data_IF_227352288140
#
_entry.id   IF_227352288140
#
_cell.length_a   1.000
_cell.length_b   1.000
_cell.length_c   1.000
_cell.angle_alpha   90.00
_cell.angle_beta   90.00
_cell.angle_gamma   90.00
#
_symmetry.space_group_name_H-M   'P 1'
#
loop_
_entity.id
_entity.type
_entity.pdbx_description
1 polymer ?
#
# COMPACT_ATOMS: atom_id res chain seq x y z
N UNK A 1 -8.40 -31.92 -6.20
CA UNK A 1 -8.41 -30.83 -6.90
C UNK A 1 -7.36 -30.42 -5.86
N UNK A 2 -6.19 -29.45 -6.79
CA UNK A 2 -5.60 -28.39 -5.96
C UNK A 2 -6.22 -27.52 -5.40
N UNK A 3 -6.33 -26.95 -4.26
CA UNK A 3 -6.80 -26.07 -3.88
C UNK A 3 -5.86 -24.64 -4.28
N UNK A 4 -6.57 -23.86 -5.02
CA UNK A 4 -5.95 -22.50 -5.61
C UNK A 4 -5.88 -21.85 -4.05
N UNK A 5 -4.43 -21.35 -4.81
CA UNK A 5 -3.72 -20.28 -3.58
C UNK A 5 -4.81 -19.08 -3.55
N UNK A 6 -4.44 -18.64 -2.72
CA UNK A 6 -5.78 -16.99 -2.52
C UNK A 6 -4.92 -15.94 -2.78
N UNK A 7 -4.98 -14.90 -3.76
CA UNK A 7 -4.45 -13.97 -4.17
C UNK A 7 -5.55 -12.74 -3.48
N UNK A 8 -4.76 -11.72 -2.54
CA UNK A 8 -5.73 -10.93 -1.55
C UNK A 8 -5.56 -9.46 -1.99
N UNK A 9 -6.82 -9.20 -2.56
CA UNK A 9 -6.40 -8.18 -3.06
C UNK A 9 -7.39 -7.15 -2.19
N UNK A 10 -6.84 -6.37 -1.64
CA UNK A 10 -7.76 -5.20 -0.47
C UNK A 10 -8.04 -4.02 -0.95
N UNK A 11 -9.48 -3.93 -1.03
CA UNK A 11 -9.97 -2.87 -1.74
C UNK A 11 -10.40 -1.49 -0.90
N UNK A 12 -9.23 -0.34 -1.24
CA UNK A 12 -9.61 0.52 -0.25
C UNK A 12 -9.07 1.87 -1.07
N UNK A 13 -9.02 2.17 -2.81
CA UNK A 13 -8.98 3.11 -3.46
C UNK A 13 -10.02 3.80 -3.41
N UNK A 14 -10.80 3.21 -3.45
CA UNK A 14 -12.35 4.21 -3.32
C UNK A 14 -12.43 5.25 -2.07
N UNK A 15 -12.60 4.50 -1.20
CA UNK A 15 -11.94 5.40 0.73
C UNK A 15 -11.08 6.17 0.43
N UNK A 16 -9.85 6.07 0.05
CA UNK A 16 -8.56 6.50 0.00
C UNK A 16 -8.84 7.82 -0.58
N UNK A 17 -9.06 7.79 -2.26
CA UNK A 17 -9.75 8.84 -3.06
C UNK A 17 -10.54 9.65 -2.72
N UNK A 18 -11.21 9.50 -2.12
CA UNK A 18 -12.51 10.04 -1.15
C UNK A 18 -11.72 10.83 -0.20
N UNK A 19 -11.03 10.32 0.91
CA UNK A 19 -11.21 11.23 1.86
C UNK A 19 -9.68 12.16 1.18
N UNK A 20 -9.14 11.55 0.28
CA UNK A 20 -8.11 12.97 -0.32
C UNK A 20 -8.90 13.89 -0.67
N UNK A 21 -9.65 13.74 -1.43
CA UNK A 21 -11.02 14.46 -2.32
C UNK A 21 -11.63 15.68 -1.66
N UNK A 22 -12.03 14.50 -0.25
CA UNK A 22 -12.46 15.74 1.06
C UNK A 22 -11.72 16.80 1.58
N UNK A 23 -10.56 16.06 1.83
CA UNK A 23 -9.58 17.21 2.63
C UNK A 23 -9.20 18.34 1.48
N UNK A 24 -9.49 18.36 0.31
CA UNK A 24 -8.50 18.89 -0.73
C UNK A 24 -10.01 19.46 -1.37
N UNK A 25 -10.96 19.49 -0.86
CA UNK A 25 -12.53 19.89 -1.48
C UNK A 25 -12.42 19.94 -2.78
N UNK A 26 -12.27 18.54 -3.29
CA UNK A 26 -12.38 18.28 -4.56
C UNK A 26 -13.38 17.21 -4.63
N UNK A 27 -13.68 17.19 -6.00
CA UNK A 27 -14.90 15.92 -6.19
C UNK A 27 -13.60 14.39 -6.93
N UNK A 28 -14.20 13.64 -6.91
CA UNK A 28 -13.56 12.45 -7.15
C UNK A 28 -14.49 11.27 -8.02
N UNK A 29 -13.90 10.50 -8.94
CA UNK A 29 -15.13 9.49 -9.73
C UNK A 29 -15.90 9.01 -8.43
N UNK A 30 -16.90 8.38 -9.14
CA UNK A 30 -18.18 7.78 -8.50
C UNK A 30 -17.69 6.43 -7.87
N UNK A 31 -18.57 5.50 -7.13
CA UNK A 31 -18.24 4.34 -7.16
C UNK A 31 -18.01 3.43 -8.22
N UNK A 32 -19.13 3.81 -9.42
CA UNK A 32 -18.85 3.17 -10.63
C UNK A 32 -17.62 3.20 -11.10
N UNK A 33 -16.90 3.93 -11.11
CA UNK A 33 -15.31 3.93 -11.78
C UNK A 33 -14.50 2.94 -10.84
N UNK A 34 -14.63 3.18 -9.32
CA UNK A 34 -13.68 2.23 -8.60
C UNK A 34 -14.34 0.94 -8.70
N UNK A 35 -15.45 0.37 -8.98
CA UNK A 35 -16.20 -0.74 -8.78
C UNK A 35 -15.60 -1.38 -10.22
N UNK A 36 -15.66 -0.79 -11.64
CA UNK A 36 -15.17 -0.98 -12.54
C UNK A 36 -13.56 -1.33 -12.60
N UNK A 37 -13.16 -0.65 -12.28
CA UNK A 37 -11.60 -0.78 -11.82
C UNK A 37 -10.88 -1.78 -10.98
N UNK A 38 -12.20 -2.21 -9.82
CA UNK A 38 -11.65 -3.38 -9.09
C UNK A 38 -11.80 -4.50 -10.63
N UNK A 39 -12.75 -4.94 -10.75
CA UNK A 39 -12.91 -6.16 -11.76
C UNK A 39 -12.00 -5.96 -12.35
N UNK A 40 -11.59 -5.32 -13.43
CA UNK A 40 -10.45 -5.46 -14.17
C UNK A 40 -9.37 -6.27 -13.52
N UNK A 41 -9.27 -5.06 -12.54
CA UNK A 41 -7.28 -6.13 -11.72
C UNK A 41 -7.86 -7.13 -11.10
N UNK A 42 -8.97 -8.07 -10.96
CA UNK A 42 -9.14 -9.04 -10.79
C UNK A 42 -8.86 -10.26 -11.77
N UNK A 43 -9.72 -9.49 -13.04
CA UNK A 43 -9.75 -10.10 -14.29
C UNK A 43 -8.50 -10.43 -14.67
N UNK A 44 -7.43 -9.11 -14.79
CA UNK A 44 -5.85 -9.59 -15.43
C UNK A 44 -5.03 -10.01 -14.37
N UNK A 45 -5.38 -10.19 -12.98
CA UNK A 45 -4.32 -11.27 -11.57
C UNK A 45 -5.10 -12.30 -12.44
N UNK A 46 -6.70 -12.91 -12.41
CA UNK A 46 -6.86 -14.22 -12.67
C UNK A 46 -6.67 -14.80 -13.91
N UNK A 47 -6.36 -13.95 -15.28
CA UNK A 47 -6.02 -14.11 -16.36
C UNK A 47 -3.76 -14.56 -16.09
N UNK A 48 -3.42 -13.93 -15.17
CA UNK A 48 -2.19 -14.20 -14.87
C UNK A 48 -1.60 -15.72 -14.44
N UNK A 49 -2.78 -16.26 -13.31
CA UNK A 49 -2.53 -16.87 -12.82
C UNK A 49 -2.80 -18.06 -14.03
N UNK A 50 -3.92 -18.23 -14.67
CA UNK A 50 -4.10 -18.55 -15.67
C UNK A 50 -2.30 -18.77 -16.83
N UNK A 51 -1.86 -17.93 -17.27
CA UNK A 51 -0.66 -18.09 -17.80
C UNK A 51 0.81 -18.29 -17.60
N UNK A 52 0.87 -18.21 -16.25
CA UNK A 52 1.82 -18.56 -15.64
C UNK A 52 1.73 -20.39 -15.40
N UNK A 53 0.61 -20.62 -15.00
CA UNK A 53 0.52 -22.49 -14.62
C UNK A 53 0.46 -22.47 -13.26
N UNK A 54 0.84 -21.40 -12.57
CA UNK A 54 0.57 -20.91 -10.74
C UNK A 54 -0.99 -21.02 -10.70
N UNK A 55 -1.73 -21.91 -10.18
CA UNK A 55 -3.29 -21.70 -9.80
C UNK A 55 -3.40 -21.30 -8.82
N UNK A 56 -3.70 -19.98 -8.54
CA UNK A 56 -4.40 -18.95 -7.69
C UNK A 56 -5.53 -18.18 -8.07
N UNK A 57 -5.97 -17.79 -6.91
CA UNK A 57 -7.74 -17.31 -7.38
C UNK A 57 -7.47 -15.73 -6.46
N UNK A 58 -8.26 -14.56 -7.43
CA UNK A 58 -8.07 -13.30 -6.84
C UNK A 58 -9.43 -13.02 -5.57
N UNK A 59 -9.30 -12.85 -4.54
CA UNK A 59 -10.32 -12.82 -3.51
C UNK A 59 -10.21 -11.03 -3.02
N UNK A 60 -10.98 -10.76 -3.31
CA UNK A 60 -11.17 -9.08 -2.90
C UNK A 60 -11.77 -9.20 -1.24
N UNK A 61 -11.21 -8.35 -0.35
CA UNK A 61 -12.12 -8.00 0.83
C UNK A 61 -12.03 -6.34 0.62
N UNK A 62 -13.31 -6.52 0.61
CA UNK A 62 -13.64 -4.55 1.18
C UNK A 62 -13.28 -3.90 2.56
N UNK A 63 -12.91 -2.82 1.69
CA UNK A 63 -12.16 -1.39 3.24
C UNK A 63 -12.79 -1.80 3.73
N UNK A 64 -14.27 -1.51 4.06
CA UNK A 64 -15.21 -1.32 5.28
C UNK A 64 -15.17 -2.36 5.99
N UNK A 65 -15.30 -3.24 5.70
CA UNK A 65 -15.18 -4.27 6.62
C UNK A 65 -13.63 -4.85 7.35
N UNK A 66 -12.36 -4.48 6.64
CA UNK A 66 -11.45 -4.54 7.18
C UNK A 66 -11.23 -3.13 8.06
N UNK A 67 -11.49 -1.92 7.76
CA UNK A 67 -11.43 -0.53 8.71
C UNK A 67 -12.31 -1.15 10.11
N UNK A 68 -13.65 -1.50 9.96
CA UNK A 68 -14.79 -1.63 11.15
C UNK A 68 -14.20 -2.59 11.66
N UNK A 69 -14.56 -4.31 11.62
CA UNK A 69 -13.36 -4.93 12.40
C UNK A 69 -12.06 -4.90 13.25
N UNK A 70 -11.34 -4.19 12.52
CA UNK A 70 -9.67 -3.52 12.22
C UNK A 70 -10.21 -2.59 13.74
N UNK A 71 -11.09 -1.25 14.01
CA UNK A 71 -11.19 -0.40 14.75
C UNK A 71 -11.88 -1.20 16.19
N UNK A 72 -12.68 -2.43 15.92
CA UNK A 72 -13.36 -3.06 17.02
C UNK A 72 -12.52 -3.83 17.64
N UNK A 73 -11.55 -4.29 17.03
CA UNK A 73 -10.18 -4.78 17.87
C UNK A 73 -9.07 -3.68 18.29
N UNK A 74 -8.85 -2.74 18.27
CA UNK A 74 -8.22 -1.99 18.50
C UNK A 74 -8.71 -0.87 19.90
N UNK A 75 -10.21 -1.25 19.98
CA UNK A 75 -10.92 -0.43 20.76
C UNK A 75 -11.08 -1.42 22.01
N UNK A 76 -10.07 -2.52 21.81
CA UNK A 76 -10.26 -3.23 23.30
C UNK A 76 -8.49 -3.22 23.74
N UNK A 77 -7.78 -2.18 23.35
CA UNK A 77 -6.52 -1.54 24.30
C UNK A 77 -6.58 -0.18 25.02
N UNK A 78 -5.83 0.02 25.26
CA UNK A 78 -5.45 0.93 25.66
C UNK A 78 -4.68 2.57 24.88
N UNK A 79 -5.87 3.23 24.70
CA UNK A 79 -5.26 3.97 23.15
C UNK A 79 -3.76 5.00 23.72
N UNK A 80 -3.33 4.96 24.54
CA UNK A 80 -2.03 5.64 25.39
C UNK A 80 -0.37 4.50 25.09
N UNK A 81 -1.03 3.39 24.71
CA UNK A 81 -0.12 2.27 24.02
C UNK A 81 -0.70 1.78 22.69
N UNK A 82 -0.91 2.31 22.25
CA UNK A 82 -1.55 1.25 20.72
C UNK A 82 -0.69 3.01 19.38
N UNK A 83 -0.28 2.51 18.81
CA UNK A 83 0.63 2.95 17.69
C UNK A 83 0.26 1.95 16.23
N UNK A 84 -0.18 3.23 15.64
CA UNK A 84 -0.87 2.61 14.23
C UNK A 84 1.18 2.64 13.50
N UNK A 85 0.79 2.25 12.25
CA UNK A 85 2.12 2.21 11.32
C UNK A 85 1.23 2.32 9.94
N UNK A 86 -0.59 2.13 9.59
CA UNK A 86 -0.30 2.60 8.41
C UNK A 86 -1.87 3.17 8.80
N UNK A 87 -2.12 4.36 8.11
CA UNK A 87 -2.91 5.02 7.71
C UNK A 87 -4.17 5.04 6.92
N UNK A 88 -4.27 3.71 6.21
CA UNK A 88 -5.15 3.17 4.99
C UNK A 88 -6.53 3.05 5.97
N UNK A 89 -6.00 2.24 7.00
CA UNK A 89 -7.77 1.33 7.88
C UNK A 89 -8.30 2.19 9.08
N UNK A 90 -7.15 2.71 9.67
CA UNK A 90 -7.78 3.10 10.42
C UNK A 90 -7.68 4.59 11.30
N UNK A 91 -6.89 5.39 9.80
CA UNK A 91 -6.92 6.89 9.88
C UNK A 91 -6.80 7.04 10.92
N UNK A 92 -7.59 8.53 11.39
CA UNK A 92 -6.94 9.53 12.62
C UNK A 92 -7.66 8.66 13.95
N UNK A 93 -7.95 7.43 14.07
CA UNK A 93 -8.89 7.29 14.98
C UNK A 93 -8.01 6.54 16.14
N UNK A 94 -6.50 6.52 15.71
CA UNK A 94 -5.72 6.56 16.69
C UNK A 94 -5.12 7.76 16.65
N UNK A 95 -4.36 8.33 18.11
CA UNK A 95 -3.80 9.47 17.83
C UNK A 95 -2.00 9.08 17.70
N UNK A 96 -1.82 7.82 17.45
CA UNK A 96 0.27 8.18 17.99
C UNK A 96 0.27 7.44 16.44
N UNK A 97 0.93 7.07 15.73
CA UNK A 97 1.16 6.72 14.49
C UNK A 97 3.22 7.02 14.19
N UNK A 98 3.73 5.82 13.62
CA UNK A 98 4.92 5.94 13.17
C UNK A 98 4.95 5.33 11.59
N UNK A 99 5.62 6.27 10.96
CA UNK A 99 5.21 6.64 9.71
C UNK A 99 6.20 5.83 8.67
N UNK A 100 6.54 4.72 8.71
CA UNK A 100 7.54 4.20 8.15
C UNK A 100 7.11 3.53 6.48
N UNK A 101 7.88 3.20 6.00
CA UNK A 101 7.63 2.25 4.81
C UNK A 101 8.34 1.38 4.34
N UNK A 102 8.31 0.60 3.38
CA UNK A 102 9.26 -0.49 3.07
C UNK A 102 9.75 0.62 1.61
N UNK A 103 10.44 0.82 1.38
CA UNK A 103 11.47 1.54 0.32
C UNK A 103 12.33 1.23 -0.77
N UNK A 104 12.44 1.43 -1.51
CA UNK A 104 13.61 1.22 -2.36
C UNK A 104 14.42 2.06 -3.22
N UNK A 105 15.34 1.74 -3.92
CA UNK A 105 16.25 2.79 -4.58
C UNK A 105 16.23 2.58 -6.26
N UNK A 106 16.72 3.93 -6.62
CA UNK A 106 16.30 4.04 -8.02
C UNK A 106 16.32 2.85 -8.68
N UNK A 107 17.37 1.68 -8.62
CA UNK A 107 17.28 0.67 -9.48
C UNK A 107 15.86 -0.59 -8.67
N UNK A 108 15.24 -0.22 -8.10
CA UNK A 108 13.65 -0.50 -7.55
C UNK A 108 14.35 -2.47 -6.54
N UNK A 109 15.54 -1.73 -5.88
CA UNK A 109 16.35 -2.64 -5.41
C UNK A 109 15.69 -2.06 -3.89
N UNK A 110 15.19 -3.25 -2.56
CA UNK A 110 14.61 -3.00 -1.40
C UNK A 110 16.19 -2.13 -0.71
N UNK A 111 15.95 -1.09 0.36
CA UNK A 111 16.82 -0.46 0.89
C UNK A 111 16.05 -0.53 2.67
N UNK A 112 15.14 -1.54 2.61
CA UNK A 112 14.38 -1.55 3.89
C UNK A 112 13.45 -0.34 4.68
N UNK A 113 13.27 -0.68 6.37
CA UNK A 113 12.21 0.56 6.39
C UNK A 113 12.82 1.92 6.48
N UNK A 114 12.43 2.56 5.79
CA UNK A 114 12.67 4.14 5.81
C UNK A 114 11.28 4.94 5.95
N UNK A 115 11.61 6.45 6.75
CA UNK A 115 10.77 7.07 7.28
C UNK A 115 9.42 7.72 6.11
N UNK A 116 7.99 7.36 6.29
CA UNK A 116 7.23 7.97 5.05
C UNK A 116 7.47 9.39 4.94
N UNK A 117 8.11 9.72 3.33
CA UNK A 117 7.74 10.99 2.94
C UNK A 117 7.06 11.97 3.21
N UNK A 118 8.09 13.11 4.11
CA UNK A 118 7.64 14.38 4.52
C UNK A 118 7.71 14.40 6.50
N UNK A 119 7.76 12.90 6.81
CA UNK A 119 7.61 12.40 7.94
C UNK A 119 9.51 12.86 9.20
N UNK A 120 9.31 12.78 10.03
CA UNK A 120 10.53 13.16 10.91
C UNK A 120 11.06 11.51 10.49
N UNK A 121 12.88 11.40 10.69
CA UNK A 121 13.34 10.89 10.77
C UNK A 121 12.59 9.47 11.98
N UNK A 122 13.00 8.13 11.83
CA UNK A 122 12.96 7.04 12.47
C UNK A 122 13.23 7.15 14.08
N UNK A 123 14.08 7.68 13.97
CA UNK A 123 14.72 7.64 15.60
C UNK A 123 14.04 9.22 16.36
N UNK A 124 13.52 9.68 15.54
CA UNK A 124 12.94 11.05 15.96
C UNK A 124 10.98 11.18 16.57
N UNK A 125 10.85 9.81 15.60
CA UNK A 125 9.23 9.37 15.27
C UNK A 125 9.03 8.86 16.91
N UNK A 126 10.48 7.83 17.02
CA UNK A 126 10.36 6.61 18.39
C UNK A 126 10.77 7.84 19.57
N UNK A 127 11.19 8.87 19.78
CA UNK A 127 11.32 9.90 20.29
C UNK A 127 10.65 10.00 21.12
N UNK A 128 9.59 10.40 20.12
CA UNK A 128 8.56 11.45 20.84
C UNK A 128 7.07 10.07 21.24
N UNK A 129 7.55 8.91 20.64
CA UNK A 129 6.36 7.84 21.15
C UNK A 129 7.09 6.86 22.18
N UNK A 130 8.02 7.40 22.64
CA UNK A 130 8.77 6.98 24.45
C UNK A 130 7.86 8.22 25.38
N UNK A 131 8.21 8.93 24.71
CA UNK A 131 7.81 10.19 25.62
C UNK A 131 6.42 10.31 26.46
N UNK A 132 5.68 9.51 25.82
CA UNK A 132 4.04 9.36 25.81
C UNK A 132 3.95 8.28 25.84
N UNK A 133 4.15 7.28 26.41
CA UNK A 133 4.16 5.66 26.20
C UNK A 133 4.72 5.02 28.07
N UNK A 134 3.55 4.06 28.12
CA UNK A 134 3.75 2.87 28.87
C UNK A 134 5.13 2.26 28.94
N UNK A 135 5.55 0.86 29.71
CA UNK A 135 6.76 0.10 28.84
C UNK A 135 6.02 -0.68 27.56
N UNK A 136 4.88 -1.10 27.51
CA UNK A 136 4.39 -1.93 26.56
C UNK A 136 3.81 -1.22 25.34
N UNK A 137 4.25 -1.64 24.18
CA UNK A 137 2.92 -1.37 22.90
C UNK A 137 2.46 -2.30 22.52
N UNK A 138 1.27 -1.59 21.92
CA UNK A 138 0.77 -2.44 20.61
C UNK A 138 0.71 -1.68 19.03
N UNK A 139 1.43 -2.53 18.52
CA UNK A 139 1.51 -2.04 16.91
C UNK A 139 -0.10 -2.23 16.38
N UNK A 140 -0.33 -1.53 15.44
CA UNK A 140 -1.53 -1.88 14.42
C UNK A 140 -0.94 -1.74 12.90
N UNK A 141 -1.39 -2.53 12.13
CA UNK A 141 -0.90 -2.31 10.42
C UNK A 141 -2.15 -3.08 9.82
N UNK A 142 -1.97 -2.58 8.41
CA UNK A 142 -3.59 -3.42 7.84
C UNK A 142 -2.60 -4.28 7.29
N UNK A 143 -1.34 -5.07 7.08
CA UNK A 143 -1.31 -6.85 6.49
C UNK A 143 0.14 -7.08 7.52
N UNK A 144 0.20 -8.10 7.63
CA UNK A 144 1.51 -8.72 8.45
C UNK A 144 1.42 -9.94 7.00
N UNK A 145 2.40 -9.71 6.14
CA UNK A 145 2.64 -10.60 5.17
C UNK A 145 3.75 -11.41 5.58
N UNK A 146 4.90 -11.33 5.22
CA UNK A 146 6.25 -12.15 6.14
C UNK A 146 6.74 -11.58 7.32
N UNK A 147 6.01 -10.77 7.88
CA UNK A 147 6.61 -10.31 9.46
C UNK A 147 7.78 -9.52 9.66
N UNK A 148 8.84 -9.25 8.53
CA UNK A 148 9.77 -8.86 8.47
C UNK A 148 10.66 -7.29 9.27
N UNK A 149 9.31 -6.52 8.71
CA UNK A 149 9.09 -5.19 9.38
C UNK A 149 8.68 -5.08 10.45
N UNK A 150 7.21 -5.91 11.10
CA UNK A 150 6.83 -5.98 12.30
C UNK A 150 8.34 -6.39 13.47
N UNK A 151 8.74 -7.49 12.91
CA UNK A 151 10.43 -7.32 13.66
C UNK A 151 11.30 -6.53 14.08
N UNK A 152 11.83 -5.81 12.40
CA UNK A 152 13.01 -4.84 12.97
C UNK A 152 12.32 -3.44 13.58
N UNK A 153 10.61 -3.31 13.53
CA UNK A 153 9.99 -1.94 14.25
C UNK A 153 9.97 -2.74 15.64
N UNK A 154 9.63 -3.72 16.51
CA UNK A 154 9.99 -4.11 17.78
C UNK A 154 11.39 -4.26 18.04
N UNK A 155 12.51 -4.79 17.28
CA UNK A 155 14.04 -4.37 17.96
C UNK A 155 14.30 -2.48 17.72
N UNK A 156 13.75 -1.76 16.71
CA UNK A 156 13.83 -0.55 17.46
C UNK A 156 13.25 0.37 18.34
N UNK A 157 11.93 -0.10 19.07
CA UNK A 157 11.04 0.19 20.03
C UNK A 157 12.50 -0.56 21.05
N UNK A 158 12.80 -1.81 21.57
CA UNK A 158 13.56 -2.33 22.66
C UNK A 158 14.46 -1.74 22.45
N UNK A 159 15.37 -1.21 21.37
CA UNK A 159 16.69 -0.49 22.03
C UNK A 159 16.24 0.54 22.68
N UNK A 160 14.89 0.92 22.45
CA UNK A 160 14.33 2.58 23.74
C UNK A 160 13.88 1.69 24.66
N UNK A 161 13.93 0.63 25.20
CA UNK A 161 13.06 0.50 26.69
C UNK A 161 11.86 -0.28 26.61
N UNK A 162 11.15 -0.32 25.34
CA UNK A 162 10.01 -0.29 25.15
C UNK A 162 9.56 -1.63 24.53
N UNK A 163 8.64 -2.41 25.19
CA UNK A 163 8.16 -3.79 24.58
C UNK A 163 7.21 -3.54 23.42
N UNK A 164 7.01 -4.48 22.19
CA UNK A 164 6.15 -4.59 21.68
C UNK A 164 5.41 -5.76 21.85
N UNK A 165 4.40 -5.58 22.69
CA UNK A 165 3.60 -6.72 23.32
C UNK A 165 2.64 -7.71 22.49
N UNK A 166 2.04 -7.05 21.58
CA UNK A 166 0.82 -7.32 20.24
C UNK A 166 0.95 -6.56 19.57
N UNK A 167 0.56 -7.37 18.37
CA UNK A 167 0.29 -6.36 16.92
C UNK A 167 -0.65 -7.09 16.58
N UNK A 168 -1.92 -6.26 15.79
CA UNK A 168 -2.99 -6.04 15.82
C UNK A 168 -3.20 -5.90 13.95
N UNK A 169 -3.60 -6.43 13.36
CA UNK A 169 -3.57 -6.27 12.06
C UNK A 169 -5.40 -6.82 11.25
N UNK A 170 -5.28 -5.82 10.06
CA UNK A 170 -6.46 -6.69 9.04
C UNK A 170 -6.16 -8.07 8.89
N UNK A 171 -4.77 -7.82 8.14
CA UNK A 171 -4.52 -9.49 7.86
C UNK A 171 -3.44 -10.58 8.11
N UNK A 172 -3.70 -11.45 8.32
CA UNK A 172 -1.84 -11.99 8.84
C UNK A 172 -2.22 -13.07 8.01
N UNK A 173 -0.85 -13.50 7.41
CA UNK A 173 -0.66 -14.59 6.46
C UNK A 173 0.24 -15.55 7.91
N UNK A 174 -0.26 -16.60 7.19
CA UNK A 174 0.49 -17.92 8.38
C UNK A 174 2.13 -17.57 8.56
N UNK A 175 2.90 -17.20 7.59
CA UNK A 175 3.96 -17.60 7.93
C UNK A 175 4.40 -16.17 8.49
N UNK A 176 4.39 -15.06 8.24
CA UNK A 176 4.05 -13.69 9.06
C UNK A 176 3.77 -13.63 10.72
N UNK A 177 3.03 -14.00 10.40
CA UNK A 177 2.21 -14.56 12.16
C UNK A 177 3.41 -15.41 12.62
N UNK A 178 3.44 -16.47 12.56
CA UNK A 178 4.62 -17.31 13.43
C UNK A 178 5.31 -16.54 13.37
N UNK A 179 6.28 -15.19 12.45
CA UNK A 179 7.40 -15.21 12.68
C UNK A 179 7.57 -14.60 13.69
N UNK A 180 6.43 -13.25 13.71
CA UNK A 180 6.22 -12.39 15.58
C UNK A 180 5.59 -13.10 16.14
N UNK A 181 5.32 -14.17 16.16
CA UNK A 181 4.99 -15.24 17.56
C UNK A 181 6.37 -15.66 17.79
N UNK A 182 7.05 -16.15 17.28
CA UNK A 182 8.33 -16.55 17.36
C UNK A 182 9.37 -15.30 18.13
N UNK A 183 8.54 -14.46 17.80
CA UNK A 183 9.58 -13.44 18.25
C UNK A 183 8.95 -13.08 19.98
N UNK A 184 7.79 -13.36 20.56
CA UNK A 184 7.49 -13.47 21.90
C UNK A 184 6.14 -12.13 22.05
N UNK A 185 5.72 -11.76 20.66
CA UNK A 185 4.91 -11.21 20.18
C UNK A 185 2.89 -11.56 20.06
N UNK A 186 2.38 -11.33 20.33
CA UNK A 186 1.05 -11.54 20.30
C UNK A 186 0.60 -10.81 18.92
N UNK A 187 -0.01 -12.02 18.18
CA UNK A 187 -0.38 -11.33 16.86
C UNK A 187 -1.80 -11.74 17.06
N UNK A 188 -3.16 -10.77 16.97
CA UNK A 188 -4.40 -10.80 16.53
C UNK A 188 -4.70 -10.31 15.44
N UNK A 189 -5.59 -10.82 14.02
CA UNK A 189 -6.07 -10.21 13.20
C UNK A 189 -7.37 -10.19 13.06
N UNK A 190 -7.94 -9.53 11.70
CA UNK A 190 -9.81 -9.39 11.23
C UNK A 190 -9.82 -10.98 10.55
N UNK A 191 -8.84 -11.19 9.52
CA UNK A 191 -8.68 -12.15 8.72
C UNK A 191 -6.98 -12.97 8.94
N UNK A 192 -7.36 -13.99 8.32
CA UNK A 192 -5.94 -14.81 8.52
C UNK A 192 -6.17 -16.03 7.70
N UNK A 193 -4.92 -16.23 7.07
CA UNK A 193 -4.62 -16.97 5.96
C UNK A 193 -3.41 -17.88 6.38
N UNK A 194 -3.43 -19.38 5.99
CA UNK A 194 -2.41 -19.94 6.31
C UNK A 194 -1.27 -19.88 5.21
N UNK A 195 -1.77 -19.55 4.24
CA UNK A 195 -0.93 -19.70 2.89
C UNK A 195 -1.87 -18.86 1.91
N UNK A 196 -1.02 -17.96 0.95
CA UNK A 196 -1.30 -17.16 -0.20
C UNK A 196 -0.49 -17.05 -1.54
N UNK A 197 -0.52 -16.83 -2.47
CA UNK A 197 0.22 -16.54 -3.37
C UNK A 197 0.49 -14.83 -3.22
N UNK A 198 -0.24 -13.99 -2.78
CA UNK A 198 0.01 -12.33 -2.62
C UNK A 198 -0.79 -11.88 -1.94
N UNK A 199 -0.63 -11.03 -1.06
CA UNK A 199 -1.72 -9.75 -0.73
C UNK A 199 -1.01 -8.66 -0.94
N UNK A 200 -1.93 -7.71 -1.88
CA UNK A 200 -1.98 -6.36 -2.26
C UNK A 200 -2.96 -5.40 -1.99
N UNK A 201 -2.75 -4.30 -1.28
CA UNK A 201 -3.89 -2.79 -1.58
C UNK A 201 -4.29 -2.31 -3.13
N UNK A 202 -5.41 -2.40 -3.15
CA UNK A 202 -5.67 -2.35 -4.74
C UNK A 202 -4.89 -1.14 -5.39
N UNK A 203 -4.93 0.14 -4.07
CA UNK A 203 -4.49 1.20 -4.51
C UNK A 203 -2.99 1.26 -5.41
N UNK A 204 -2.57 0.33 -5.17
CA UNK A 204 -0.85 0.32 -5.78
C UNK A 204 -1.16 -0.25 -7.28
N UNK A 205 -2.01 -0.15 -8.15
CA UNK A 205 -2.41 -0.30 -8.93
C UNK A 205 -2.88 0.77 -9.52
N UNK A 206 -2.73 1.91 -8.87
CA UNK A 206 -3.23 3.34 -9.61
C UNK A 206 -1.58 4.25 -9.30
N UNK A 207 -1.38 4.83 -10.48
CA UNK A 207 -0.58 5.93 -10.00
C UNK A 207 -1.29 7.14 -9.42
N UNK A 208 -0.67 7.70 -9.05
CA UNK A 208 -0.96 9.12 -8.25
C UNK A 208 -1.35 9.42 -7.11
N UNK A 209 -2.70 7.96 -6.31
CA UNK A 209 -3.76 7.88 -5.40
C UNK A 209 -2.70 7.77 -4.20
N UNK A 210 -3.70 8.02 -2.48
CA UNK A 210 -3.03 8.01 -1.94
C UNK A 210 -2.30 6.78 -1.36
N UNK A 211 -1.13 6.80 -0.92
CA UNK A 211 -0.30 5.28 -0.29
C UNK A 211 0.06 4.46 -1.26
N UNK A 212 -0.30 4.57 -2.63
CA UNK A 212 0.31 3.76 -3.86
C UNK A 212 1.27 3.75 -3.96
N UNK A 213 1.92 2.22 -3.59
CA UNK A 213 3.09 2.05 -4.47
C UNK A 213 4.21 1.92 -3.60
N UNK A 214 5.24 1.82 -3.68
CA UNK A 214 6.69 1.78 -2.82
C UNK A 214 7.31 3.21 -2.79
N UNK A 215 7.89 3.47 -1.99
CA UNK A 215 8.47 5.14 -2.26
C UNK A 215 10.21 4.36 -2.44
N UNK A 216 10.62 5.80 -3.66
CA UNK A 216 11.72 5.27 -3.78
C UNK A 216 12.60 6.61 -3.71
N UNK A 217 13.81 6.16 -3.09
CA UNK A 217 14.55 7.08 -2.70
C UNK A 217 15.87 7.37 -3.35
N UNK A 218 16.06 8.73 -3.83
CA UNK A 218 17.80 9.08 -4.41
C UNK A 218 18.57 8.75 -3.39
N UNK A 219 19.59 8.77 -3.52
CA UNK A 219 21.18 9.59 -2.74
C UNK A 219 21.16 10.62 -2.06
N UNK A 220 20.53 11.81 -3.18
CA UNK A 220 20.25 13.28 -2.10
C UNK A 220 18.76 13.23 -1.75
N UNK A 221 18.72 12.55 -0.92
CA UNK A 221 17.28 11.81 -0.26
C UNK A 221 16.14 12.47 -0.20
N UNK A 222 15.96 13.00 -2.21
CA UNK A 222 14.29 13.28 -2.70
C UNK A 222 13.78 11.97 -2.92
N UNK A 223 12.97 11.70 -2.88
CA UNK A 223 11.77 10.95 -3.25
C UNK A 223 11.16 10.51 -4.14
N UNK A 224 10.19 9.58 -4.11
CA UNK A 224 9.08 9.79 -5.45
C UNK A 224 8.17 7.93 -5.17
N UNK A 225 7.15 8.20 -5.60
CA UNK A 225 6.44 6.62 -5.77
C UNK A 225 6.55 5.87 -6.77
N UNK A 226 6.63 4.35 -6.66
CA UNK A 226 6.43 3.72 -7.79
C UNK A 226 5.33 3.04 -7.64
N UNK A 227 4.57 3.22 -8.18
CA UNK A 227 3.15 2.19 -7.86
C UNK A 227 3.51 0.73 -8.43
N UNK A 228 2.68 -0.38 -8.81
CA UNK A 228 3.18 -1.29 -8.62
C UNK A 228 2.81 -2.18 -10.46
N UNK A 229 3.21 -1.88 -11.41
CA UNK A 229 3.20 -1.84 -12.65
C UNK A 229 3.85 -1.43 -13.47
N UNK A 230 4.65 -1.85 -14.80
CA UNK A 230 5.92 -1.14 -15.28
C UNK A 230 4.91 0.54 -16.27
N UNK A 231 6.00 1.57 -16.24
CA UNK A 231 7.53 1.11 -16.36
C UNK A 231 8.07 1.67 -14.97
N UNK A 232 6.64 1.81 -14.02
CA UNK A 232 7.54 2.82 -12.86
C UNK A 232 7.99 1.72 -12.07
N UNK A 233 7.39 0.57 -11.56
CA UNK A 233 7.64 -0.73 -10.80
C UNK A 233 7.61 -2.00 -11.30
N UNK A 234 7.64 -2.97 -10.67
CA UNK A 234 8.08 -4.46 -11.08
C UNK A 234 7.20 -5.39 -10.54
N UNK A 235 5.90 -5.63 -11.38
CA UNK A 235 4.79 -5.98 -11.24
C UNK A 235 5.03 -7.98 -10.99
N UNK A 236 5.77 -8.58 -11.26
CA UNK A 236 6.46 -9.53 -11.52
C UNK A 236 6.89 -9.74 -9.80
N UNK A 237 7.35 -9.01 -9.47
CA UNK A 237 8.16 -8.99 -8.12
C UNK A 237 7.38 -8.34 -7.00
N UNK A 238 6.76 -7.39 -7.21
CA UNK A 238 5.74 -6.61 -5.99
C UNK A 238 4.64 -7.13 -6.18
N UNK A 239 4.01 -7.69 -7.40
CA UNK A 239 2.61 -8.13 -7.18
C UNK A 239 2.35 -9.57 -7.69
N UNK A 240 3.80 -10.79 -7.65
CA UNK A 240 4.18 -11.96 -8.19
C UNK A 240 3.09 -12.26 -9.46
N UNK A 241 3.27 -11.24 -10.27
CA UNK A 241 2.82 -11.84 -11.74
C UNK A 241 3.60 -11.85 -12.59
N UNK A 242 4.55 -13.28 -12.30
CA UNK A 242 5.52 -13.84 -12.95
C UNK A 242 5.50 -14.00 -14.46
N UNK A 243 4.37 -13.80 -15.13
CA UNK A 243 4.01 -14.12 -16.32
C UNK A 243 4.15 -12.52 -17.36
N UNK A 244 5.33 -12.59 -17.86
CA UNK A 244 5.98 -11.27 -18.42
C UNK A 244 4.46 -10.48 -19.38
N UNK A 245 3.95 -11.26 -20.19
CA UNK A 245 2.79 -10.96 -20.93
C UNK A 245 1.37 -10.90 -20.09
N UNK A 246 1.62 -11.38 -18.61
CA UNK A 246 -0.13 -10.73 -17.83
C UNK A 246 0.84 -9.60 -17.42
N UNK A 247 2.18 -9.50 -16.99
CA UNK A 247 2.90 -7.82 -16.28
C UNK A 247 2.51 -7.14 -16.89
N UNK A 248 2.69 -7.30 -18.37
CA UNK A 248 2.58 -6.28 -19.63
C UNK A 248 0.77 -5.65 -19.68
N UNK A 249 0.62 -7.13 -19.63
CA UNK A 249 -1.66 -6.79 -19.60
C UNK A 249 -1.87 -6.05 -18.66
N UNK A 250 -1.55 -6.06 -17.64
CA UNK A 250 -1.73 -5.49 -16.01
C UNK A 250 -1.61 -4.00 -16.11
N UNK A 251 0.15 -4.32 -16.23
CA UNK A 251 0.71 -2.49 -16.15
C UNK A 251 -0.23 -1.35 -17.38
N UNK A 252 -0.81 -1.89 -18.72
CA UNK A 252 -1.26 -1.62 -19.26
C UNK A 252 -2.92 -1.18 -18.80
N UNK A 253 -3.53 -2.25 -18.83
CA UNK A 253 -4.48 -2.04 -18.27
C UNK A 253 -4.16 -0.88 -16.58
N UNK A 254 -3.63 -1.00 -15.50
CA UNK A 254 -3.13 0.40 -14.65
C UNK A 254 -3.04 1.42 -15.07
N UNK A 255 -2.05 1.80 -16.36
CA UNK A 255 -1.76 2.66 -16.71
C UNK A 255 -3.10 3.76 -17.48
N UNK A 256 -3.83 3.22 -18.11
CA UNK A 256 -4.86 3.26 -18.49
C UNK A 256 -6.04 3.91 -17.58
N UNK A 257 -6.36 3.21 -16.53
CA UNK A 257 -7.10 3.48 -15.09
C UNK A 257 -6.54 4.53 -14.87
N UNK A 258 -5.37 4.89 -14.45
CA UNK A 258 -4.64 5.71 -13.83
C UNK A 258 -4.92 7.41 -14.91
N UNK A 259 -5.11 7.03 -15.55
CA UNK A 259 -5.16 8.18 -17.14
C UNK A 259 -6.54 8.79 -16.77
N UNK A 260 -7.28 8.05 -16.43
CA UNK A 260 -8.74 8.17 -16.28
C UNK A 260 -9.35 8.73 -15.29
N UNK A 261 -9.09 8.52 -14.24
CA UNK A 261 -8.93 8.90 -12.80
C UNK A 261 -8.73 10.09 -13.07
N UNK A 262 -7.53 10.34 -12.98
CA UNK A 262 -6.79 11.79 -13.40
C UNK A 262 -7.80 12.39 -14.29
N UNK A 263 -8.12 12.41 -15.16
CA UNK A 263 -8.83 13.31 -16.35
C UNK A 263 -10.36 13.34 -15.57
N UNK A 264 -10.95 12.41 -15.27
CA UNK A 264 -11.93 12.46 -14.61
C UNK A 264 -12.26 13.66 -13.15
N UNK A 265 -10.99 13.24 -12.18
CA UNK A 265 -11.14 14.95 -11.22
C UNK A 265 -10.47 16.02 -12.06
N UNK A 266 -9.40 16.13 -12.95
CA UNK A 266 -9.95 17.22 -13.76
C UNK A 266 -11.11 17.76 -14.30
N UNK A 267 -11.59 17.02 -14.68
CA UNK A 267 -12.93 17.41 -15.79
C UNK A 267 -14.37 17.69 -14.60
N UNK A 268 -14.42 17.14 -13.64
CA UNK A 268 -15.00 16.88 -12.05
C UNK A 268 -15.16 18.70 -11.59
N UNK A 269 -13.41 19.03 -11.28
CA UNK A 269 -13.66 20.17 -10.28
C UNK A 269 -12.73 20.99 -11.68
N UNK A 270 -12.82 21.00 -12.73
CA UNK A 270 -12.44 21.93 -14.05
C UNK A 270 -11.36 22.74 -13.50
N UNK A 271 -10.57 22.27 -13.32
CA UNK A 271 -8.80 22.39 -13.26
C UNK A 271 -8.41 21.68 -13.96
N UNK A 272 -6.68 21.52 -13.97
CA UNK A 272 -5.49 21.09 -14.38
C UNK A 272 -5.05 20.27 -13.02
N UNK A 273 -4.84 19.10 -12.79
CA UNK A 273 -3.70 18.27 -11.74
C UNK A 273 -2.44 18.04 -12.41
N UNK A 274 -2.01 19.24 -11.65
CA UNK A 274 -0.19 18.73 -12.25
C UNK A 274 0.48 17.85 -11.27
N UNK A 275 1.94 17.42 -12.21
CA UNK A 275 2.04 16.68 -10.89
C UNK A 275 2.67 16.68 -9.60
N UNK A 276 2.67 18.39 -9.19
CA UNK A 276 2.77 17.92 -7.59
C UNK A 276 1.75 18.22 -6.63
N UNK A 277 0.91 18.22 -7.28
CA UNK A 277 -0.56 18.21 -6.48
C UNK A 277 -1.62 16.87 -6.61
N UNK A 278 -0.67 15.80 -7.62
CA UNK A 278 -1.18 14.02 -6.82
C UNK A 278 -0.67 13.88 -5.48
N UNK A 279 -1.47 13.37 -4.79
CA UNK A 279 -0.84 12.23 -3.56
C UNK A 279 0.58 12.26 -3.67
N UNK A 280 0.88 10.97 -4.41
CA UNK A 280 2.07 10.12 -4.37
C UNK A 280 2.76 10.29 -6.30
N UNK A 281 3.09 11.06 -5.98
CA UNK A 281 4.15 11.69 -7.22
C UNK A 281 4.78 10.86 -7.68
N UNK A 282 5.40 10.50 -9.01
CA UNK A 282 5.83 9.53 -9.73
C UNK A 282 7.44 10.63 -9.62
N UNK A 283 8.45 9.59 -10.70
CA UNK A 283 9.75 10.29 -10.72
C UNK A 283 9.62 11.61 -11.40
N UNK A 284 10.52 12.33 -11.15
CA UNK A 284 10.75 13.86 -11.61
C UNK A 284 11.75 13.96 -13.25
N UNK A 285 10.81 14.44 -13.94
CA UNK A 285 11.76 15.39 -14.86
C UNK A 285 10.62 16.27 -15.75
N UNK A 286 9.24 16.90 -15.35
CA UNK A 286 8.31 17.54 -15.39
C UNK A 286 7.99 18.38 -14.81
N UNK A 287 7.93 19.89 -15.44
CA UNK A 287 7.58 21.19 -14.57
C UNK A 287 5.99 21.19 -14.01
N UNK A 288 5.05 22.29 -14.35
CA UNK A 288 4.07 22.28 -14.37
C UNK A 288 2.97 21.48 -14.99
N UNK A 289 3.81 20.21 -15.31
CA UNK A 289 3.30 19.47 -16.53
C UNK A 289 2.12 18.35 -15.83
N UNK A 290 0.81 18.92 -16.91
CA UNK A 290 -0.49 17.86 -16.71
C UNK A 290 -0.40 16.33 -16.08
N UNK A 291 -0.82 15.75 -15.14
CA UNK A 291 -0.67 14.66 -14.65
C UNK A 291 -1.12 13.33 -15.55
N UNK A 292 -1.98 13.51 -16.24
CA UNK A 292 -2.51 12.31 -16.83
C UNK A 292 -1.66 12.08 -18.43
N UNK A 293 -1.43 13.51 -18.78
CA UNK A 293 -0.31 13.45 -19.95
C UNK A 293 1.17 13.10 -19.83
N UNK A 294 1.67 13.16 -18.44
CA UNK A 294 2.64 12.30 -17.80
C UNK A 294 2.50 10.77 -18.28
N UNK A 295 1.15 10.31 -17.62
CA UNK A 295 0.90 8.90 -17.76
C UNK A 295 0.64 8.30 -18.82
N UNK A 296 0.31 8.99 -19.93
CA UNK A 296 -0.30 8.96 -21.49
C UNK A 296 1.04 8.88 -22.22
N UNK A 297 2.76 9.52 -21.59
CA UNK A 297 3.97 9.35 -22.40
C UNK A 297 4.61 8.18 -21.86
N UNK A 298 3.91 7.76 -20.49
CA UNK A 298 5.02 6.65 -19.78
C UNK A 298 3.96 5.50 -20.57
N UNK A 299 2.70 5.46 -20.78
CA UNK A 299 2.21 4.47 -21.75
C UNK A 299 2.39 3.71 -23.33
N UNK A 300 2.90 4.93 -23.40
CA UNK A 300 3.45 5.00 -24.67
C UNK A 300 4.91 3.97 -24.78
N UNK A 301 5.76 4.46 -23.77
CA UNK A 301 6.65 3.42 -23.78
C UNK A 301 6.38 1.78 -23.33
N UNK A 302 5.69 1.00 -22.76
CA UNK A 302 4.73 0.09 -22.96
C UNK A 302 4.73 -0.63 -23.92
N UNK A 303 3.88 0.19 -25.01
CA UNK A 303 3.50 -0.15 -26.06
C UNK A 303 4.85 -0.59 -27.28
N UNK A 304 5.62 -0.14 -27.32
CA UNK A 304 6.47 0.43 -27.67
C UNK A 304 7.92 -0.88 -27.84
N UNK A 305 7.87 -1.10 -26.69
CA UNK A 305 9.08 -2.22 -26.40
C UNK A 305 7.97 -4.09 -26.66
N UNK A 306 8.81 -3.59 -28.02
CA UNK A 306 8.35 -5.47 -28.81
C UNK A 306 9.82 -5.90 -28.87
#
# INVERSE_FOLDING_TARGET
>A
MSDKLPYIISADTEYLMNAWGERNNLKVPDSGFFTDFQAGCVEHIANASAFSGNDFEPIVIPHDKLASELQGLVSRYRQDGVVALDRAYIGDSIARHFEVTRAVNTDLESIGTQPRPYTPAISKQIDRLVANSGTDLTLVDDVIFSGDAIVEISELFRAKGLQVSTVLAAIAIGEGRRKIEEAGIEVKSVVEYEDVKDEICERDFLAGVPFSGRTVYREDGSHYSAPYFAPFGLPERWASIDDATAARKLSLYCIERSIELWQQVENLNKMNVPHGFVPRRLEYNAGDENFAAYLLAAKSSIQNDN
#
